data_IF_358941726281
#
_entry.id   IF_358941726281
#
_cell.length_a   1.000
_cell.length_b   1.000
_cell.length_c   1.000
_cell.angle_alpha   90.00
_cell.angle_beta   90.00
_cell.angle_gamma   90.00
#
_symmetry.space_group_name_H-M   'P 1'
#
loop_
_entity.id
_entity.type
_entity.pdbx_description
1 polymer ?
#
# COMPACT_ATOMS: atom_id res chain seq x y z
N UNK A 1 13.29 0.12 0.66
CA UNK A 1 12.30 -0.96 1.00
C UNK A 1 11.50 -1.76 -0.01
N UNK A 2 10.90 -2.91 0.57
CA UNK A 2 10.65 -3.91 -0.08
C UNK A 2 9.49 -3.85 -1.15
N UNK A 3 8.78 -2.97 -0.77
CA UNK A 3 7.46 -2.55 -1.37
C UNK A 3 8.05 -1.78 -3.20
N UNK A 4 9.34 -1.20 -2.67
CA UNK A 4 10.30 -0.79 -3.85
C UNK A 4 10.88 -1.60 -4.88
N UNK A 5 10.65 -3.00 -4.73
CA UNK A 5 10.95 -3.89 -5.51
C UNK A 5 10.97 -4.23 -6.95
N UNK A 6 11.87 -3.84 -8.24
CA UNK A 6 10.96 -3.84 -9.19
C UNK A 6 12.12 -4.37 -10.16
N UNK A 7 12.22 -4.30 -11.44
CA UNK A 7 13.18 -4.88 -12.57
C UNK A 7 13.59 -5.96 -12.33
N UNK A 8 14.63 -6.59 -12.85
CA UNK A 8 15.21 -7.69 -13.42
C UNK A 8 15.22 -9.30 -12.17
N UNK A 9 14.97 -8.71 -10.93
CA UNK A 9 14.93 -9.30 -10.04
C UNK A 9 13.47 -10.44 -9.96
N UNK A 10 12.62 -10.05 -10.15
CA UNK A 10 11.36 -10.33 -10.65
C UNK A 10 11.60 -11.66 -11.91
N UNK A 11 11.12 -12.68 -11.94
CA UNK A 11 10.55 -13.82 -13.12
C UNK A 11 9.20 -12.95 -13.80
N UNK A 12 8.76 -13.00 -14.74
CA UNK A 12 7.88 -12.50 -15.95
C UNK A 12 6.55 -12.52 -14.34
N UNK A 13 6.47 -13.95 -14.17
CA UNK A 13 4.98 -13.86 -13.69
C UNK A 13 5.03 -14.24 -11.77
N UNK A 14 6.26 -13.82 -11.25
CA UNK A 14 5.92 -13.60 -10.04
C UNK A 14 5.58 -12.05 -9.52
N UNK A 15 5.91 -11.22 -10.40
CA UNK A 15 5.05 -9.75 -9.72
C UNK A 15 4.44 -9.64 -9.48
N UNK A 16 2.93 -10.16 -10.12
CA UNK A 16 1.82 -9.66 -9.39
C UNK A 16 1.67 -10.55 -8.17
N UNK A 17 1.57 -11.99 -7.78
CA UNK A 17 1.87 -13.08 -6.71
C UNK A 17 2.82 -12.32 -5.67
N UNK A 18 4.06 -11.37 -6.18
CA UNK A 18 4.80 -10.41 -4.83
C UNK A 18 3.61 -9.58 -4.28
N UNK A 19 3.04 -8.74 -5.23
CA UNK A 19 2.40 -7.40 -5.00
C UNK A 19 0.89 -8.23 -4.30
N UNK A 20 0.36 -9.61 -4.52
CA UNK A 20 -0.77 -9.96 -3.88
C UNK A 20 -0.48 -9.65 -2.27
N UNK A 21 0.96 -10.69 -2.04
CA UNK A 21 1.41 -11.32 -0.82
C UNK A 21 1.79 -9.77 -0.01
N UNK A 22 2.03 -9.31 -0.46
CA UNK A 22 2.65 -7.87 0.06
C UNK A 22 1.10 -7.01 0.58
N UNK A 23 0.50 -6.97 -0.40
CA UNK A 23 -1.00 -5.99 0.17
C UNK A 23 -1.79 -6.63 1.16
N UNK A 24 -1.78 -8.02 1.14
CA UNK A 24 -2.54 -8.88 2.11
C UNK A 24 -1.63 -8.61 3.57
N UNK A 25 -0.43 -9.05 3.12
CA UNK A 25 0.61 -8.78 5.01
C UNK A 25 0.25 -7.54 5.57
N UNK A 26 0.45 -7.03 4.34
CA UNK A 26 -0.08 -4.73 4.86
C UNK A 26 -1.01 -4.51 5.11
N UNK A 27 -2.64 -4.99 4.63
CA UNK A 27 -3.33 -5.09 4.68
C UNK A 27 -4.00 -5.80 6.47
N UNK A 28 -3.48 -6.98 6.72
CA UNK A 28 -3.39 -7.81 7.70
C UNK A 28 -2.66 -6.95 8.96
N UNK A 29 -1.47 -6.39 8.72
CA UNK A 29 -1.14 -5.74 9.93
C UNK A 29 -1.41 -4.23 10.13
N UNK A 30 -2.58 -3.31 9.12
CA UNK A 30 -3.24 -2.57 9.46
C UNK A 30 -4.13 -2.67 10.30
N UNK A 31 -5.14 -3.92 10.07
CA UNK A 31 -6.38 -3.82 10.95
C UNK A 31 -5.95 -4.31 12.29
N UNK A 32 -4.57 -4.82 12.68
CA UNK A 32 -4.56 -5.17 13.81
C UNK A 32 -3.47 -3.99 14.54
N UNK A 33 -3.16 -3.39 13.92
CA UNK A 33 -2.18 -2.42 14.82
C UNK A 33 -2.69 -0.83 15.19
N UNK A 34 -2.51 0.36 15.87
CA UNK A 34 -3.10 1.22 16.21
C UNK A 34 -1.64 1.72 15.52
N UNK A 35 -1.99 2.61 14.10
CA UNK A 35 -0.96 2.92 13.35
C UNK A 35 -0.45 4.96 14.59
N UNK A 36 0.62 4.63 14.93
CA UNK A 36 1.04 6.32 15.39
C UNK A 36 1.43 7.23 14.59
N UNK A 37 1.32 8.69 14.83
CA UNK A 37 1.68 9.55 13.80
C UNK A 37 2.80 9.58 13.46
N UNK A 38 3.58 9.05 13.81
CA UNK A 38 5.18 9.19 13.40
C UNK A 38 5.68 7.88 12.53
N UNK A 39 4.65 7.47 12.22
CA UNK A 39 4.66 6.07 11.04
C UNK A 39 3.33 6.21 10.22
N UNK A 40 3.00 7.77 10.16
CA UNK A 40 2.18 7.87 9.05
C UNK A 40 2.94 7.84 7.49
N UNK A 41 4.11 8.70 7.86
CA UNK A 41 4.62 8.80 6.53
C UNK A 41 5.31 7.58 5.95
N UNK A 42 6.00 6.15 6.84
CA UNK A 42 6.46 5.30 6.51
C UNK A 42 4.97 4.67 5.48
N UNK A 43 4.01 4.41 6.33
CA UNK A 43 3.04 3.38 5.47
C UNK A 43 2.49 4.20 4.45
N UNK A 44 2.53 5.95 4.23
CA UNK A 44 2.42 6.42 3.09
C UNK A 44 3.29 5.97 2.16
N UNK A 45 4.13 6.03 2.34
CA UNK A 45 5.82 5.30 1.43
C UNK A 45 5.52 4.07 0.72
N UNK A 46 5.40 3.49 1.59
CA UNK A 46 4.44 1.89 1.57
C UNK A 46 3.59 1.71 0.11
N UNK A 47 2.30 2.62 0.20
CA UNK A 47 1.24 2.47 -0.49
C UNK A 47 2.20 3.69 -1.67
N UNK A 48 2.85 4.75 -1.83
CA UNK A 48 2.94 5.69 -3.17
C UNK A 48 4.37 4.49 -3.69
N UNK A 49 5.34 3.66 -3.01
CA UNK A 49 5.84 2.58 -3.40
C UNK A 49 5.20 1.63 -4.38
N UNK A 50 4.41 1.03 -3.98
CA UNK A 50 3.41 0.11 -4.24
C UNK A 50 3.08 0.24 -5.96
N UNK A 51 2.21 1.55 -5.58
CA UNK A 51 1.59 2.30 -6.98
C UNK A 51 2.47 2.70 -8.28
N UNK A 52 3.62 3.02 -7.85
CA UNK A 52 4.43 3.66 -8.59
C UNK A 52 5.32 2.27 -9.17
N UNK A 53 5.77 1.56 -8.70
CA UNK A 53 6.79 0.43 -8.93
C UNK A 53 6.01 -0.64 -9.74
N UNK A 54 4.30 -0.67 -9.77
CA UNK A 54 3.79 -2.34 -10.19
C UNK A 54 3.13 -1.46 -11.44
N UNK A 55 2.64 -2.05 -12.05
CA UNK A 55 2.26 -1.78 -13.48
C UNK A 55 0.60 -1.95 -13.11
N UNK A 56 0.08 -1.21 -13.90
CA UNK A 56 -1.39 -1.43 -14.02
C UNK A 56 -2.01 -2.83 -14.30
N UNK A 57 -1.33 -3.76 -15.08
CA UNK A 57 -1.65 -5.09 -15.43
C UNK A 57 -1.31 -5.95 -14.27
N UNK A 58 -0.10 -5.42 -13.51
CA UNK A 58 -0.21 -6.30 -12.10
C UNK A 58 -1.13 -6.55 -11.11
N UNK A 59 -1.73 -4.91 -10.87
CA UNK A 59 -3.02 -4.37 -10.28
C UNK A 59 -4.03 -5.55 -10.65
N UNK A 60 -4.62 -5.34 -11.64
CA UNK A 60 -5.69 -6.01 -12.63
C UNK A 60 -5.43 -7.53 -12.14
N UNK A 61 -4.08 -8.50 -11.97
CA UNK A 61 -4.36 -9.53 -11.96
C UNK A 61 -4.64 -9.77 -10.38
N UNK A 62 -4.62 -9.24 -9.32
CA UNK A 62 -5.08 -8.91 -7.89
C UNK A 62 -6.84 -9.36 -7.88
N UNK A 63 -6.90 -10.20 -6.83
CA UNK A 63 -8.49 -10.61 -6.41
C UNK A 63 -9.24 -9.20 -6.45
N UNK A 64 -10.25 -9.18 -6.72
CA UNK A 64 -11.24 -8.28 -6.94
C UNK A 64 -11.67 -7.44 -5.11
N UNK A 65 -11.79 -8.63 -4.87
CA UNK A 65 -12.31 -8.35 -3.25
C UNK A 65 -10.75 -7.85 -2.28
N UNK A 66 -9.44 -8.34 -2.24
CA UNK A 66 -7.83 -7.74 -2.40
C UNK A 66 -7.69 -6.55 -2.48
N UNK A 67 -7.87 -6.25 -3.49
CA UNK A 67 -7.85 -4.92 -4.57
C UNK A 67 -8.89 -3.51 -3.90
N UNK A 68 -9.97 -4.24 -3.51
CA UNK A 68 -10.83 -3.08 -2.63
C UNK A 68 -10.44 -2.63 -1.71
N UNK A 69 -10.47 -3.96 -0.71
CA UNK A 69 -9.79 -3.46 0.44
C UNK A 69 -8.24 -2.80 0.41
N UNK A 70 -7.29 -3.28 -0.38
CA UNK A 70 -6.42 -1.82 -0.60
C UNK A 70 -6.70 -0.39 -0.81
N UNK A 71 -7.53 -0.35 -1.83
CA UNK A 71 -7.71 0.89 -2.14
C UNK A 71 -8.75 2.00 -0.75
N UNK A 72 -9.92 0.75 -0.24
CA UNK A 72 -10.54 1.72 0.66
C UNK A 72 -9.68 1.89 1.97
N UNK A 73 -8.74 1.34 2.39
CA UNK A 73 -7.47 1.17 3.21
C UNK A 73 -6.69 2.47 2.59
N UNK A 74 -5.94 2.27 1.92
CA UNK A 74 -5.69 4.23 1.42
C UNK A 74 -6.21 5.15 0.94
N UNK A 75 -7.41 5.02 1.05
CA UNK A 75 -8.42 6.26 1.19
C UNK A 75 -8.89 7.00 2.50
N UNK A 76 -9.11 5.57 3.51
CA UNK A 76 -9.52 6.03 4.62
C UNK A 76 -7.78 6.78 4.97
N UNK A 77 -7.07 5.92 5.03
CA UNK A 77 -5.32 6.64 5.51
C UNK A 77 -5.19 7.95 5.05
N UNK A 78 -5.69 8.41 3.92
CA UNK A 78 -5.02 9.69 2.70
C UNK A 78 -5.74 10.12 3.96
N UNK A 79 -7.46 10.36 3.71
CA UNK A 79 -8.10 11.20 4.58
C UNK A 79 -8.34 11.52 5.80
N UNK A 80 -7.28 10.68 6.65
CA UNK A 80 -7.08 10.59 8.06
C UNK A 80 -5.74 11.83 8.31
N UNK A 81 -4.77 11.22 7.15
CA UNK A 81 -3.15 12.05 7.41
C UNK A 81 -3.39 13.80 7.03
N UNK A 82 -4.50 13.59 6.03
CA UNK A 82 -4.98 15.14 5.40
C UNK A 82 -5.57 15.60 6.59
N UNK A 83 -6.20 15.35 7.34
CA UNK A 83 -7.27 16.07 8.45
C UNK A 83 -6.04 16.26 9.38
N UNK A 84 -5.14 15.26 9.63
CA UNK A 84 -4.23 15.73 11.10
C UNK A 84 -3.42 16.89 10.42
N UNK A 85 -2.67 16.52 8.85
CA UNK A 85 -2.08 17.73 8.56
C UNK A 85 -2.92 19.23 8.46
N UNK A 86 -3.81 19.15 8.30
CA UNK A 86 -4.68 20.87 8.53
C UNK A 86 -5.06 20.77 9.70
N UNK A 87 -4.99 20.63 10.34
CA UNK A 87 -5.30 20.70 12.39
C UNK A 87 -3.65 21.42 12.60
N UNK A 88 -2.55 20.71 12.20
CA UNK A 88 -1.75 21.36 12.78
C UNK A 88 -0.92 22.30 12.14
N UNK A 89 -1.81 22.78 11.17
CA UNK A 89 -1.68 24.42 10.60
C UNK A 89 -2.24 25.48 11.23
N UNK A 90 -3.69 24.96 11.70
CA UNK A 90 -4.54 26.15 12.76
C UNK A 90 -4.16 26.75 14.06
#
# INVERSE_FOLDING_TARGET
QLASLNGIIFHKDTQFQYLAHYIEGLLHMLSHISLQEHENFGVASIFKNLLLMFTVQNFNSIEALLFKSFIETFTSLTCTVGRQAAQEES
#
